data_IF_137485614906
#
_entry.id   IF_137485614906
#
_cell.length_a   1.000
_cell.length_b   1.000
_cell.length_c   1.000
_cell.angle_alpha   90.00
_cell.angle_beta   90.00
_cell.angle_gamma   90.00
#
_symmetry.space_group_name_H-M   'P 1'
#
loop_
_entity.id
_entity.type
_entity.pdbx_description
1 polymer ?
#
# COMPACT_ATOMS: atom_id res chain seq x y z
N UNK A 1 -1.60 -37.30 -1.71
CA UNK A 1 -2.34 -36.65 -0.33
C UNK A 1 -2.65 -35.06 0.03
N UNK A 2 -3.67 -34.98 0.16
CA UNK A 2 -4.00 -33.34 0.47
C UNK A 2 -2.54 -32.69 1.37
N UNK A 3 -2.28 -31.79 0.26
CA UNK A 3 -1.94 -30.92 1.63
C UNK A 3 -2.87 -29.70 1.81
N UNK A 4 -2.34 -29.67 3.46
CA UNK A 4 -2.82 -28.27 4.24
C UNK A 4 -2.05 -26.89 3.62
N UNK A 5 -3.14 -25.99 3.48
CA UNK A 5 -2.54 -24.74 2.80
C UNK A 5 -3.14 -23.37 3.89
N UNK A 6 -2.24 -22.37 4.31
CA UNK A 6 -2.52 -21.28 5.39
C UNK A 6 -1.90 -20.23 4.53
N UNK A 7 -3.23 -19.55 5.25
CA UNK A 7 -2.90 -17.65 4.54
C UNK A 7 -3.32 -16.53 5.57
N UNK A 8 -2.83 -15.77 5.52
CA UNK A 8 -2.95 -14.09 6.52
C UNK A 8 -3.52 -12.89 5.87
N UNK A 9 -4.46 -12.16 6.29
CA UNK A 9 -4.82 -11.02 6.27
C UNK A 9 -4.54 -9.93 7.16
N UNK A 10 -4.31 -9.14 6.98
CA UNK A 10 -4.27 -7.80 8.05
C UNK A 10 -5.05 -6.74 7.44
N UNK A 11 -5.59 -5.79 8.50
CA UNK A 11 -6.54 -4.50 8.02
C UNK A 11 -6.29 -3.88 7.88
N UNK A 12 -6.51 -3.25 7.32
CA UNK A 12 -6.47 -1.90 6.71
C UNK A 12 -5.58 -0.55 7.76
N UNK A 13 -6.06 -0.84 9.19
CA UNK A 13 -5.29 -0.20 10.10
C UNK A 13 -4.11 -0.61 10.62
N UNK A 14 -3.30 -1.54 9.86
CA UNK A 14 -2.20 -2.42 10.01
C UNK A 14 -1.26 -1.19 9.47
N UNK A 15 0.17 -0.44 10.09
CA UNK A 15 0.83 0.12 10.02
C UNK A 15 1.76 0.09 8.04
N UNK A 16 1.84 -1.32 7.77
CA UNK A 16 2.25 -1.56 6.51
C UNK A 16 1.07 -1.43 5.75
N UNK A 17 0.00 -1.44 5.67
CA UNK A 17 -0.88 -1.29 5.02
C UNK A 17 -1.74 0.65 5.05
N UNK A 18 -1.21 0.94 6.40
CA UNK A 18 -1.34 2.24 6.04
C UNK A 18 -0.52 2.98 5.55
N UNK A 19 0.94 2.96 5.85
CA UNK A 19 1.69 2.99 4.59
C UNK A 19 1.34 2.85 3.04
N UNK A 20 1.17 1.47 2.67
CA UNK A 20 0.52 1.27 0.95
C UNK A 20 -0.27 2.04 0.69
N UNK A 21 -1.35 2.51 1.88
CA UNK A 21 -2.91 3.35 1.70
C UNK A 21 -2.31 5.22 1.30
N UNK A 22 -1.45 5.21 1.92
CA UNK A 22 -0.93 6.81 1.65
C UNK A 22 0.13 6.62 0.60
N UNK A 23 1.18 5.52 0.13
CA UNK A 23 1.86 5.72 -0.89
C UNK A 23 0.70 5.83 -1.90
N UNK A 24 0.06 4.90 -2.39
CA UNK A 24 -1.41 4.69 -3.44
C UNK A 24 -2.29 6.00 -3.65
N UNK A 25 -2.29 6.72 -2.07
CA UNK A 25 -3.33 7.99 -2.54
C UNK A 25 -2.38 9.02 -3.49
N UNK A 26 -0.81 8.77 -2.81
CA UNK A 26 -0.56 10.36 -3.58
C UNK A 26 -0.45 9.43 -5.31
N UNK A 27 0.08 8.44 -5.38
CA UNK A 27 0.46 7.70 -7.33
C UNK A 27 -1.08 8.13 -7.93
N UNK A 28 -2.08 8.33 -7.19
CA UNK A 28 -3.15 8.36 -7.44
C UNK A 28 -3.58 9.73 -7.87
N UNK A 29 -3.49 10.85 -6.85
CA UNK A 29 -3.75 12.53 -6.97
C UNK A 29 -2.51 12.83 -8.47
N UNK A 30 -1.51 12.00 -8.42
CA UNK A 30 -0.12 12.54 -9.87
C UNK A 30 -1.10 11.81 -10.96
N UNK A 31 -1.23 10.41 -10.92
CA UNK A 31 -2.16 10.30 -11.88
C UNK A 31 -3.48 10.58 -12.61
N UNK A 32 -4.37 11.23 -11.67
CA UNK A 32 -5.18 12.06 -12.17
C UNK A 32 -5.03 13.01 -12.95
N UNK A 33 -3.97 13.54 -12.57
CA UNK A 33 -3.77 14.63 -13.37
C UNK A 33 -2.75 14.50 -14.67
N UNK A 34 -1.66 13.52 -14.44
CA UNK A 34 -0.41 13.05 -15.28
C UNK A 34 -0.66 11.38 -15.59
N UNK A 35 -1.35 10.83 -15.95
CA UNK A 35 -1.36 9.47 -16.32
C UNK A 35 -0.17 9.00 -17.10
N UNK A 36 0.64 9.48 -17.49
CA UNK A 36 1.66 9.22 -17.86
C UNK A 36 3.33 9.51 -16.53
N UNK A 37 2.80 9.65 -15.49
CA UNK A 37 4.08 10.40 -13.98
C UNK A 37 4.32 9.35 -14.26
N UNK A 38 5.59 9.33 -13.79
CA UNK A 38 6.49 8.07 -13.49
C UNK A 38 6.32 8.44 -11.70
N UNK A 39 5.75 7.69 -11.04
CA UNK A 39 6.31 7.98 -8.75
C UNK A 39 6.77 6.35 -8.60
N UNK A 40 7.78 6.69 -7.94
CA UNK A 40 7.56 5.54 -6.65
C UNK A 40 7.77 6.69 -5.36
N UNK A 41 6.61 6.57 -4.84
CA UNK A 41 6.83 6.77 -3.30
C UNK A 41 6.70 5.95 -2.32
N UNK A 42 7.65 6.24 -1.49
CA UNK A 42 7.96 5.05 -0.16
C UNK A 42 7.15 6.02 1.38
N UNK A 43 6.03 5.37 1.86
CA UNK A 43 6.18 6.03 3.32
C UNK A 43 6.68 5.09 4.27
N UNK A 44 7.01 5.51 5.27
CA UNK A 44 7.26 5.71 6.79
C UNK A 44 5.98 6.08 7.59
N UNK A 45 5.62 5.21 8.75
CA UNK A 45 4.85 5.62 9.62
C UNK A 45 5.23 4.62 11.71
N UNK A 46 5.31 5.76 11.85
CA UNK A 46 6.07 5.42 13.43
C UNK A 46 4.93 5.67 14.14
N UNK A 47 5.55 5.77 15.38
CA UNK A 47 5.21 6.87 16.88
C UNK A 47 5.25 8.42 16.43
N UNK A 48 4.40 9.04 16.09
CA UNK A 48 5.01 10.78 16.13
C UNK A 48 5.60 11.39 17.01
#
# INVERSE_FOLDING_TARGET
MPSLFTSESVTEGHPDKLADQISDAILDAILAKDPLARVACEAIVTTG
#
